data_IF_864323660988
#
_entry.id   IF_864323660988
#
_cell.length_a   1.000
_cell.length_b   1.000
_cell.length_c   1.000
_cell.angle_alpha   90.00
_cell.angle_beta   90.00
_cell.angle_gamma   90.00
#
_symmetry.space_group_name_H-M   'P 1'
#
loop_
_entity.id
_entity.type
_entity.pdbx_description
1 polymer ?
#
# COMPACT_ATOMS: atom_id res chain seq x y z
N UNK A 1 0.51 10.41 -17.78
CA UNK A 1 1.79 9.95 -16.26
C UNK A 1 1.81 8.55 -15.78
N UNK A 2 2.83 7.50 -15.22
CA UNK A 2 2.63 6.10 -14.92
C UNK A 2 2.70 6.35 -13.26
N UNK A 3 1.76 6.16 -12.59
CA UNK A 3 1.49 5.96 -11.13
C UNK A 3 1.88 4.40 -11.11
N UNK A 4 2.67 4.17 -10.28
CA UNK A 4 2.43 3.38 -9.02
C UNK A 4 1.11 2.09 -8.55
N UNK A 5 0.59 1.49 -8.96
CA UNK A 5 -0.89 0.55 -8.52
C UNK A 5 -0.55 -0.31 -7.58
N UNK A 6 -1.76 -0.71 -6.89
CA UNK A 6 -1.71 -1.75 -6.06
C UNK A 6 -2.79 -2.26 -6.31
N UNK A 7 -2.25 -4.12 -6.32
CA UNK A 7 -3.41 -5.17 -6.94
C UNK A 7 -2.98 -5.68 -5.06
N UNK A 8 -4.07 -6.76 -5.49
CA UNK A 8 -4.48 -7.34 -4.34
C UNK A 8 -5.07 -9.28 -5.05
N UNK A 9 -4.47 -10.21 -5.43
CA UNK A 9 -4.21 -11.08 -5.76
C UNK A 9 -4.74 -12.55 -4.47
N UNK A 10 -5.93 -13.06 -4.98
CA UNK A 10 -6.18 -14.46 -4.47
C UNK A 10 -5.20 -15.70 -5.11
N UNK A 11 -4.36 -16.19 -3.64
CA UNK A 11 -3.72 -17.24 -4.43
C UNK A 11 -4.05 -18.32 -4.83
N UNK A 12 -5.33 -18.69 -3.72
CA UNK A 12 -5.93 -19.98 -4.11
C UNK A 12 -6.98 -20.17 -5.61
N UNK A 13 -7.21 -18.82 -6.23
CA UNK A 13 -8.42 -18.75 -7.00
C UNK A 13 -7.78 -19.60 -8.70
N UNK A 14 -8.52 -19.70 -9.26
CA UNK A 14 -8.32 -19.90 -11.15
C UNK A 14 -7.37 -21.43 -10.92
N UNK A 15 -7.43 -22.01 -12.18
CA UNK A 15 -6.44 -22.94 -12.32
C UNK A 15 -5.08 -22.74 -12.46
N UNK A 16 -4.48 -21.55 -12.31
CA UNK A 16 -3.15 -21.10 -12.78
C UNK A 16 -2.38 -19.76 -12.11
N UNK A 17 -1.42 -19.43 -12.43
CA UNK A 17 -1.00 -18.28 -12.18
C UNK A 17 -1.60 -17.24 -13.02
N UNK A 18 -1.98 -17.46 -13.90
CA UNK A 18 -2.16 -16.75 -15.72
C UNK A 18 -4.07 -16.36 -15.30
N UNK A 19 -4.55 -17.06 -14.12
CA UNK A 19 -6.03 -17.07 -14.49
C UNK A 19 -6.65 -17.02 -12.52
N UNK A 20 -5.88 -16.16 -12.11
CA UNK A 20 -5.66 -15.66 -10.41
C UNK A 20 -6.88 -14.40 -10.45
N UNK A 21 -7.80 -14.40 -9.33
CA UNK A 21 -8.53 -13.24 -8.98
C UNK A 21 -7.65 -11.81 -8.61
N UNK A 22 -7.31 -10.80 -9.44
CA UNK A 22 -7.13 -9.82 -9.06
C UNK A 22 -7.70 -8.50 -8.98
N UNK A 23 -7.59 -7.73 -8.11
CA UNK A 23 -8.12 -6.48 -8.08
C UNK A 23 -6.90 -5.38 -7.99
N UNK A 24 -7.82 -4.60 -8.60
CA UNK A 24 -6.65 -2.76 -7.99
C UNK A 24 -7.38 -2.42 -7.17
N UNK A 25 -6.42 -2.09 -6.38
CA UNK A 25 -7.21 -1.09 -5.07
C UNK A 25 -7.10 0.48 -5.26
N UNK A 26 -8.10 1.12 -5.67
CA UNK A 26 -8.15 2.49 -5.47
C UNK A 26 -7.55 3.42 -4.66
N UNK A 27 -5.92 3.98 -4.79
CA UNK A 27 -5.00 4.78 -4.11
C UNK A 27 -4.36 5.86 -5.01
N UNK A 28 -5.39 7.05 -4.52
CA UNK A 28 -4.87 8.25 -4.58
C UNK A 28 -3.30 8.75 -4.64
N UNK A 29 -2.59 8.53 -5.70
CA UNK A 29 -1.35 8.76 -5.78
C UNK A 29 -0.19 7.49 -6.65
N UNK A 30 0.76 7.70 -5.65
CA UNK A 30 2.11 6.79 -6.08
C UNK A 30 2.13 5.63 -5.36
N UNK A 31 1.73 4.23 -5.11
CA UNK A 31 2.48 3.82 -4.35
C UNK A 31 4.26 3.57 -4.26
N UNK A 32 4.77 3.15 -3.30
CA UNK A 32 5.96 3.25 -2.75
C UNK A 32 6.42 2.16 -2.23
N UNK A 33 5.21 2.34 -0.99
CA UNK A 33 5.79 0.38 -0.40
C UNK A 33 4.32 -0.05 0.38
N UNK A 34 4.19 -1.36 0.31
CA UNK A 34 2.93 -2.34 0.82
C UNK A 34 3.31 -3.12 1.89
N UNK A 35 2.83 -3.07 3.06
CA UNK A 35 2.83 -4.48 3.79
C UNK A 35 1.65 -4.87 4.43
N UNK A 36 1.31 -6.19 4.37
CA UNK A 36 0.34 -6.62 5.05
C UNK A 36 0.37 -6.92 6.95
N UNK A 37 -0.84 -6.19 7.29
CA UNK A 37 -0.64 -6.12 8.93
C UNK A 37 -0.44 -8.16 9.48
N UNK A 38 -0.33 -7.91 10.47
CA UNK A 38 -0.38 -9.42 11.03
C UNK A 38 -1.53 -9.84 11.11
N UNK A 39 -2.49 -9.18 11.43
CA UNK A 39 -4.05 -10.15 10.89
C UNK A 39 -4.23 -10.40 9.21
N UNK A 40 -3.64 -9.89 8.65
CA UNK A 40 -3.80 -10.07 7.12
C UNK A 40 -5.45 -9.44 6.56
N UNK A 41 -5.49 -8.01 7.35
CA UNK A 41 -6.48 -8.00 7.36
C UNK A 41 -6.67 -6.29 6.51
N UNK A 42 -5.50 -5.55 6.73
CA UNK A 42 -5.07 -4.52 6.51
C UNK A 42 -3.80 -4.30 5.99
N UNK A 43 -3.38 -3.38 5.29
CA UNK A 43 -2.43 -2.44 4.36
C UNK A 43 -1.70 -1.73 5.01
N UNK A 44 -0.70 -1.40 5.45
CA UNK A 44 0.44 -0.67 5.45
C UNK A 44 0.79 -0.11 4.18
N UNK A 45 0.67 1.32 3.45
CA UNK A 45 0.71 1.90 2.18
C UNK A 45 1.63 2.91 2.48
N UNK A 46 2.70 3.00 2.38
CA UNK A 46 3.64 4.42 1.71
C UNK A 46 2.97 4.53 0.29
N UNK A 47 2.25 6.12 -0.18
CA UNK A 47 2.13 6.96 -0.81
C UNK A 47 2.88 7.60 -0.97
N UNK A 48 3.05 8.50 -2.90
CA UNK A 48 3.34 9.94 -2.99
C UNK A 48 2.75 10.56 -3.73
N UNK A 49 2.07 12.28 -3.71
CA UNK A 49 1.68 12.49 -4.74
C UNK A 49 2.04 12.42 -5.93
N UNK A 50 3.40 12.07 -6.22
CA UNK A 50 3.57 11.54 -7.90
C UNK A 50 4.80 10.70 -7.90
N UNK A 51 5.21 9.85 -9.11
CA UNK A 51 6.43 9.34 -9.49
C UNK A 51 7.48 9.56 -9.13
N UNK A 52 7.42 10.89 -9.05
CA UNK A 52 9.01 11.47 -9.23
C UNK A 52 9.81 11.16 -7.75
N UNK A 53 11.01 11.40 -8.09
CA UNK A 53 12.24 10.72 -7.31
C UNK A 53 12.10 11.73 -5.89
N UNK A 54 12.32 12.99 -5.79
CA UNK A 54 11.56 14.02 -4.98
C UNK A 54 10.71 13.67 -4.05
N UNK A 55 9.87 13.24 -4.76
CA UNK A 55 8.56 13.41 -3.93
C UNK A 55 8.61 11.90 -2.92
N UNK A 56 9.60 10.84 -3.65
CA UNK A 56 9.52 9.49 -2.19
C UNK A 56 10.86 10.15 -1.43
N UNK A 57 11.41 11.43 -1.21
CA UNK A 57 12.15 11.89 -0.61
C UNK A 57 11.34 12.61 0.73
N UNK A 58 10.06 13.29 0.66
CA UNK A 58 10.02 14.53 1.62
C UNK A 58 8.57 13.86 1.31
N UNK A 59 7.39 13.59 0.65
CA UNK A 59 6.27 13.90 0.25
C UNK A 59 5.70 12.33 0.37
N UNK A 60 6.41 11.06 0.50
CA UNK A 60 5.91 10.14 1.57
C UNK A 60 5.15 10.47 2.89
N UNK A 61 3.73 9.72 2.32
CA UNK A 61 2.95 9.40 3.23
C UNK A 61 1.89 7.84 3.25
N UNK A 62 2.03 7.88 5.04
CA UNK A 62 1.76 6.41 5.27
C UNK A 62 -0.01 6.53 5.63
N UNK A 63 -0.59 5.42 5.10
CA UNK A 63 -1.50 5.13 5.26
C UNK A 63 -1.81 3.76 5.52
N UNK A 64 -3.10 3.42 6.23
CA UNK A 64 -3.63 2.20 6.70
C UNK A 64 -4.75 1.90 5.77
N UNK A 65 -5.05 0.93 5.29
CA UNK A 65 -6.06 0.31 3.85
C UNK A 65 -6.23 -0.72 4.16
N UNK A 66 -7.89 -0.82 4.14
CA UNK A 66 -8.53 -1.95 4.39
C UNK A 66 -8.29 -3.28 2.67
N UNK A 67 -8.89 -4.36 2.57
CA UNK A 67 -8.96 -4.97 1.63
C UNK A 67 -9.74 -4.91 0.52
N UNK A 68 -10.45 -3.76 1.02
CA UNK A 68 -11.17 -3.05 -0.17
C UNK A 68 -11.25 -1.89 -1.07
N UNK A 69 -9.97 -1.47 -0.45
CA UNK A 69 -9.65 0.41 -1.00
C UNK A 69 -9.20 1.08 0.22
N UNK A 70 -9.85 0.87 1.33
CA UNK A 70 -10.93 2.07 1.97
C UNK A 70 -9.93 2.77 2.77
N UNK A 71 -9.45 3.39 2.69
CA UNK A 71 -8.57 4.33 3.99
C UNK A 71 -8.92 4.56 5.57
N UNK A 72 -8.83 3.67 6.09
CA UNK A 72 -8.65 3.24 7.54
C UNK A 72 -8.58 4.02 8.60
N UNK A 73 -6.84 4.57 8.12
CA UNK A 73 -6.25 5.70 8.91
C UNK A 73 -5.22 6.46 7.61
N UNK A 74 -4.52 7.64 8.27
CA UNK A 74 -3.78 8.09 8.17
C UNK A 74 -2.44 8.67 9.07
N UNK A 75 -1.94 8.68 8.63
CA UNK A 75 -0.42 9.32 9.59
C UNK A 75 0.38 9.95 9.14
N UNK A 76 -0.05 11.03 10.00
CA UNK A 76 0.71 12.25 9.13
C UNK A 76 2.01 12.24 9.66
N UNK A 77 2.95 12.74 8.83
CA UNK A 77 4.01 13.00 8.53
C UNK A 77 4.68 14.00 8.34
N UNK A 78 6.08 14.92 9.02
CA UNK A 78 6.72 16.16 8.41
C UNK A 78 8.09 15.47 7.76
N UNK A 79 8.66 15.85 6.82
CA UNK A 79 9.72 15.43 6.01
C UNK A 79 10.01 14.24 5.56
N UNK A 80 11.64 13.40 5.85
CA UNK A 80 11.73 12.37 5.32
C UNK A 80 11.69 11.21 6.26
N UNK A 81 10.67 10.21 5.63
CA UNK A 81 10.84 9.12 6.42
C UNK A 81 11.45 7.94 5.84
N UNK A 82 11.84 6.63 7.14
CA UNK A 82 13.03 5.77 7.19
C UNK A 82 11.49 4.48 6.61
N UNK A 83 12.10 3.34 6.88
CA UNK A 83 10.77 2.31 6.79
C UNK A 83 9.89 1.94 7.83
N UNK A 84 8.56 1.92 7.54
CA UNK A 84 7.80 1.53 8.29
C UNK A 84 7.51 0.41 8.73
N UNK A 85 6.73 -0.50 9.80
CA UNK A 85 6.50 -1.85 10.08
C UNK A 85 5.32 -1.57 10.76
N UNK A 86 4.93 -3.29 10.54
CA UNK A 86 3.21 -3.15 12.05
C UNK A 86 4.52 -3.75 13.20
N UNK A 87 3.92 -3.77 14.28
CA UNK A 87 4.22 -4.69 15.03
C UNK A 87 4.21 -5.85 14.68
N UNK A 88 4.82 -6.69 15.54
CA UNK A 88 4.89 -8.47 14.67
C UNK A 88 3.53 -8.96 15.82
N UNK A 89 3.17 -8.46 17.10
CA UNK A 89 1.86 -8.52 17.30
C UNK A 89 0.42 -8.20 16.82
N UNK A 90 1.02 -7.12 16.26
CA UNK A 90 -0.46 -6.24 16.05
C UNK A 90 -0.93 -4.95 17.09
N UNK A 91 -0.28 -4.83 17.74
CA UNK A 91 -0.37 -3.97 18.42
C UNK A 91 0.28 -2.64 18.79
#
# INVERSE_FOLDING_TARGET
>A
MFYTRLHVADLESGEGPGDRDVRELDIDGSVRSVQFAPDGRRLLVGVTPTPLVDDGFVALRLQVVDLDGRVTARIETEGKLGPARWSPDGR
#
